data_IF_309473039276
#
_entry.id   IF_309473039276
#
_cell.length_a   1.000
_cell.length_b   1.000
_cell.length_c   1.000
_cell.angle_alpha   90.00
_cell.angle_beta   90.00
_cell.angle_gamma   90.00
#
_symmetry.space_group_name_H-M   'P 1'
#
loop_
_entity.id
_entity.type
_entity.pdbx_description
1 polymer ?
#
# COMPACT_ATOMS: atom_id res chain seq x y z
N UNK A 1 -24.25 15.12 -16.56
CA UNK A 1 -23.13 15.19 -17.58
C UNK A 1 -22.27 14.03 -16.74
N UNK A 2 -21.60 15.41 -16.37
CA UNK A 2 -20.09 15.37 -15.24
C UNK A 2 -20.34 13.55 -14.59
N UNK A 3 -21.39 13.35 -13.54
CA UNK A 3 -21.27 12.31 -13.31
C UNK A 3 -21.22 11.10 -14.11
N UNK A 4 -21.79 10.85 -14.85
CA UNK A 4 -21.94 9.83 -15.99
C UNK A 4 -20.59 9.71 -16.47
N UNK A 5 -20.02 11.09 -16.77
CA UNK A 5 -18.46 10.94 -17.76
C UNK A 5 -17.52 9.69 -16.96
N UNK A 6 -17.64 10.55 -15.11
CA UNK A 6 -16.93 10.05 -13.85
C UNK A 6 -16.59 8.58 -13.85
N UNK A 7 -18.48 7.85 -13.58
CA UNK A 7 -18.62 6.75 -13.90
C UNK A 7 -17.97 5.96 -14.62
N UNK A 8 -18.05 6.76 -16.39
CA UNK A 8 -17.17 5.76 -17.07
C UNK A 8 -15.83 5.30 -16.54
N UNK A 9 -15.57 6.35 -16.27
CA UNK A 9 -13.73 6.34 -16.15
C UNK A 9 -13.44 5.63 -15.26
N UNK A 10 -14.36 5.46 -14.40
CA UNK A 10 -14.44 3.95 -12.97
C UNK A 10 -14.49 2.79 -13.48
N UNK A 11 -15.17 2.38 -14.00
CA UNK A 11 -16.10 1.22 -14.86
C UNK A 11 -14.68 0.65 -16.19
N UNK A 12 -13.94 1.77 -16.65
CA UNK A 12 -13.20 1.27 -17.69
C UNK A 12 -12.00 0.91 -17.00
N UNK A 13 -11.51 1.92 -15.47
CA UNK A 13 -9.99 1.49 -15.01
C UNK A 13 -10.44 0.12 -13.84
N UNK A 14 -11.71 -0.11 -13.54
CA UNK A 14 -11.87 -1.27 -13.02
C UNK A 14 -12.22 -2.45 -13.69
N UNK A 15 -12.21 -2.54 -14.86
CA UNK A 15 -12.61 -3.96 -15.85
C UNK A 15 -11.14 -3.71 -16.48
N UNK A 16 -10.37 -2.81 -16.94
CA UNK A 16 -8.62 -3.21 -16.95
C UNK A 16 -8.19 -3.82 -15.90
N UNK A 17 -8.58 -3.34 -14.35
CA UNK A 17 -7.63 -3.88 -13.42
C UNK A 17 -8.15 -5.34 -13.59
N UNK A 18 -9.02 -5.90 -13.52
CA UNK A 18 -9.64 -7.11 -13.55
C UNK A 18 -9.19 -8.01 -14.65
N UNK A 19 -8.87 -7.49 -15.67
CA UNK A 19 -8.61 -8.05 -16.87
C UNK A 19 -7.34 -8.53 -16.93
N UNK A 20 -6.14 -7.02 -16.01
CA UNK A 20 -4.60 -7.86 -15.67
C UNK A 20 -4.66 -8.51 -15.04
N UNK A 21 -5.59 -8.91 -13.60
CA UNK A 21 -5.62 -9.68 -12.92
C UNK A 21 -5.77 -10.90 -13.32
N UNK A 22 -6.88 -11.14 -14.40
CA UNK A 22 -7.33 -12.80 -15.18
C UNK A 22 -6.39 -12.74 -15.97
N UNK A 23 -5.78 -12.11 -16.24
CA UNK A 23 -4.15 -12.37 -17.55
C UNK A 23 -3.42 -12.40 -16.26
N UNK A 24 -2.51 -11.80 -15.77
CA UNK A 24 -1.92 -13.00 -14.71
C UNK A 24 -2.27 -14.39 -14.07
N UNK A 25 -3.49 -14.19 -13.81
CA UNK A 25 -3.52 -15.64 -13.06
C UNK A 25 -3.56 -16.04 -14.62
N UNK A 26 -4.29 -16.52 -15.41
CA UNK A 26 -4.04 -17.52 -16.87
C UNK A 26 -2.37 -17.52 -17.32
N UNK A 27 -1.72 -16.57 -17.56
CA UNK A 27 -0.48 -16.47 -17.94
C UNK A 27 0.29 -17.47 -16.62
N UNK A 28 0.00 -17.88 -15.57
CA UNK A 28 0.81 -18.57 -14.90
C UNK A 28 0.21 -18.83 -13.42
N UNK A 29 -1.36 -19.61 -13.88
CA UNK A 29 -1.98 -20.65 -13.15
C UNK A 29 -1.13 -22.39 -13.06
N UNK A 30 -0.29 -22.60 -14.37
CA UNK A 30 0.03 -23.88 -14.58
C UNK A 30 1.37 -24.23 -13.10
N UNK A 31 2.28 -22.92 -13.48
CA UNK A 31 3.53 -23.18 -12.28
C UNK A 31 3.04 -22.62 -10.51
N UNK A 32 3.23 -23.14 -9.67
CA UNK A 32 2.44 -22.98 -8.33
C UNK A 32 4.34 -21.61 -7.84
N UNK A 33 5.29 -22.03 -8.29
CA UNK A 33 5.53 -20.61 -7.79
C UNK A 33 5.57 -19.59 -8.39
N UNK A 34 5.72 -19.35 -9.89
CA UNK A 34 5.11 -18.13 -10.21
C UNK A 34 3.80 -17.36 -9.85
N UNK A 35 2.77 -18.35 -9.52
CA UNK A 35 1.67 -18.46 -9.27
C UNK A 35 1.60 -17.59 -7.48
N UNK A 36 2.57 -18.12 -6.78
CA UNK A 36 2.71 -17.40 -5.26
C UNK A 36 3.48 -15.96 -5.69
N UNK A 37 4.08 -15.87 -6.29
CA UNK A 37 5.37 -14.66 -7.19
C UNK A 37 4.35 -13.65 -6.92
N UNK A 38 3.19 -13.81 -8.26
CA UNK A 38 2.49 -12.86 -8.47
C UNK A 38 1.47 -12.20 -7.50
N UNK A 39 0.89 -13.18 -6.99
CA UNK A 39 0.11 -13.55 -5.30
C UNK A 39 0.95 -12.32 -4.57
N UNK A 40 2.15 -12.22 -4.02
CA UNK A 40 2.88 -11.70 -3.14
C UNK A 40 2.80 -10.20 -4.38
N UNK A 41 3.07 -9.81 -5.38
CA UNK A 41 2.93 -9.16 -6.04
C UNK A 41 1.47 -7.98 -6.06
N UNK A 42 0.29 -8.78 -6.40
CA UNK A 42 -0.66 -8.12 -6.04
C UNK A 42 -1.06 -8.09 -4.52
N UNK A 43 -0.50 -8.73 -3.40
CA UNK A 43 -0.73 -8.14 -2.42
C UNK A 43 0.01 -6.41 -1.98
N UNK A 44 0.86 -6.91 -2.28
CA UNK A 44 2.14 -5.29 -1.99
C UNK A 44 0.87 -4.27 -2.78
N UNK A 45 0.63 -4.46 -4.16
CA UNK A 45 0.17 -3.65 -4.77
C UNK A 45 -0.97 -3.23 -4.00
N UNK A 46 -1.58 -3.62 -2.84
CA UNK A 46 -3.20 -3.13 -1.91
C UNK A 46 -2.65 -2.61 -1.17
N UNK A 47 -1.55 -2.86 -0.47
CA UNK A 47 -0.68 -2.12 0.40
C UNK A 47 -0.23 -0.55 0.14
N UNK A 48 0.43 -0.82 -0.71
CA UNK A 48 0.89 0.77 -1.50
C UNK A 48 0.00 1.27 -2.31
N UNK A 49 -1.45 1.07 -2.71
CA UNK A 49 -2.40 1.74 -3.15
C UNK A 49 -2.76 1.98 -1.52
N UNK A 50 -3.42 1.49 -0.02
CA UNK A 50 -3.81 1.80 1.12
C UNK A 50 -2.71 3.00 1.37
N UNK A 51 -1.59 2.96 1.22
CA UNK A 51 -0.78 3.89 1.62
C UNK A 51 -1.28 4.98 1.30
N UNK A 52 -1.24 4.90 -0.09
CA UNK A 52 -1.84 6.33 -0.66
C UNK A 52 -2.55 7.60 -0.42
N UNK A 53 -3.65 6.43 0.71
CA UNK A 53 -4.90 7.41 1.49
C UNK A 53 -4.15 8.22 2.81
N UNK A 54 -3.12 7.56 3.00
CA UNK A 54 -2.20 8.51 3.92
C UNK A 54 -1.25 9.67 3.57
N UNK A 55 -0.21 8.89 2.64
CA UNK A 55 0.46 9.71 2.10
C UNK A 55 0.54 10.43 0.52
N UNK A 56 -0.30 9.67 -0.01
CA UNK A 56 -0.85 10.26 -1.14
C UNK A 56 -1.75 11.92 -1.09
N UNK A 57 -2.79 11.15 -0.24
CA UNK A 57 -4.19 12.10 -0.36
C UNK A 57 -3.79 13.35 0.95
N UNK A 58 -3.41 12.87 2.07
CA UNK A 58 -2.97 13.31 3.28
C UNK A 58 -1.45 14.01 3.05
N UNK A 59 -0.84 14.00 2.30
CA UNK A 59 0.31 13.97 2.54
C UNK A 59 1.53 13.92 3.41
N UNK A 60 0.90 13.01 4.26
CA UNK A 60 1.80 12.32 5.37
C UNK A 60 2.71 11.35 5.08
N UNK A 61 4.14 11.41 5.35
CA UNK A 61 4.86 10.10 5.09
C UNK A 61 5.04 9.51 6.21
N UNK A 62 4.29 8.31 6.09
CA UNK A 62 3.69 7.46 7.11
C UNK A 62 4.37 6.13 6.84
N UNK A 63 5.39 5.69 7.77
CA UNK A 63 6.80 5.02 7.53
C UNK A 63 6.18 3.75 8.46
N UNK A 64 5.24 3.77 9.41
CA UNK A 64 4.48 2.76 10.15
C UNK A 64 3.82 1.51 9.76
N UNK A 65 3.77 1.50 8.25
CA UNK A 65 2.56 0.21 7.54
C UNK A 65 3.28 -1.10 8.14
N UNK A 66 4.16 -1.42 8.42
CA UNK A 66 4.41 -2.87 8.98
C UNK A 66 3.94 -3.12 10.30
N UNK A 67 3.86 -2.09 11.13
CA UNK A 67 3.65 -1.56 12.61
C UNK A 67 1.45 -2.00 12.77
N UNK A 68 1.24 -1.15 11.91
CA UNK A 68 -0.47 -1.72 11.54
C UNK A 68 -1.14 -3.27 11.05
N UNK A 69 0.25 -3.06 10.22
CA UNK A 69 -0.01 -4.77 9.50
C UNK A 69 0.34 -5.83 10.28
N UNK A 70 1.38 -5.89 11.44
CA UNK A 70 1.47 -7.09 12.10
C UNK A 70 0.66 -7.07 13.58
N UNK A 71 0.44 -6.00 14.01
CA UNK A 71 -0.66 -6.09 14.58
C UNK A 71 -2.18 -6.79 14.04
N UNK A 72 -2.48 -6.03 13.30
CA UNK A 72 -3.45 -6.48 12.54
C UNK A 72 -3.64 -8.25 12.23
N UNK A 73 -2.63 -8.62 11.92
CA UNK A 73 -1.67 -9.75 11.54
C UNK A 73 -2.42 -11.04 12.55
N UNK A 74 -1.63 -10.47 13.94
CA UNK A 74 -1.33 -11.36 15.18
C UNK A 74 -2.71 -11.26 15.59
N UNK A 75 -3.47 -10.32 16.15
CA UNK A 75 -4.84 -9.84 16.69
C UNK A 75 -5.28 -10.99 15.64
N UNK A 76 -5.98 -11.30 14.41
CA UNK A 76 -6.59 -11.98 13.91
C UNK A 76 -6.34 -13.24 13.85
N UNK A 77 -5.04 -13.63 13.87
CA UNK A 77 -4.30 -15.09 14.09
C UNK A 77 -4.67 -15.46 15.82
N UNK A 78 -4.50 -14.55 16.51
CA UNK A 78 -5.12 -15.25 17.80
C UNK A 78 -6.50 -15.49 17.76
N UNK A 79 -7.25 -14.63 17.47
CA UNK A 79 -8.78 -14.94 17.46
C UNK A 79 -9.10 -16.07 16.17
N UNK A 80 -8.40 -16.17 15.70
CA UNK A 80 -8.92 -17.72 14.57
C UNK A 80 -8.31 -19.16 15.28
N UNK A 81 -7.53 -18.60 15.65
CA UNK A 81 -6.60 -19.70 16.35
C UNK A 81 -7.47 -20.23 17.96
N UNK A 82 -7.51 -19.15 18.80
CA UNK A 82 -7.75 -19.91 20.00
C UNK A 82 -9.02 -19.59 20.59
N UNK A 83 -9.65 -18.81 19.22
CA UNK A 83 -11.48 -18.58 19.77
C UNK A 83 -12.02 -19.12 18.97
N UNK A 84 -11.63 -19.33 17.69
CA UNK A 84 -12.11 -20.12 16.70
C UNK A 84 -13.08 -19.44 15.58
N UNK A 85 -12.57 -18.04 15.57
CA UNK A 85 -13.47 -17.02 14.86
C UNK A 85 -13.75 -17.44 13.24
N UNK A 86 -14.36 -17.39 12.75
CA UNK A 86 -14.80 -16.76 11.48
C UNK A 86 -13.71 -16.45 10.53
N UNK A 87 -12.52 -17.07 10.05
CA UNK A 87 -11.55 -15.78 9.42
C UNK A 87 -12.06 -14.58 9.22
N UNK A 88 -13.13 -14.50 8.18
CA UNK A 88 -13.47 -12.83 7.78
C UNK A 88 -13.67 -12.20 8.79
N UNK A 89 -14.42 -12.31 9.96
CA UNK A 89 -15.03 -11.73 11.40
C UNK A 89 -13.42 -11.47 11.99
N UNK A 90 -12.11 -12.58 11.94
CA UNK A 90 -11.15 -12.19 12.52
C UNK A 90 -10.49 -11.39 11.39
N UNK A 91 -10.16 -10.92 10.37
CA UNK A 91 -9.42 -10.02 9.06
C UNK A 91 -10.91 -8.66 9.79
N UNK A 92 -11.55 -8.59 9.95
CA UNK A 92 -12.62 -7.00 10.18
C UNK A 92 -11.98 -6.97 11.75
N UNK A 93 -12.00 -7.69 12.94
CA UNK A 93 -11.62 -7.37 13.91
C UNK A 93 -9.65 -7.29 14.37
N UNK A 94 -9.29 -7.74 13.41
CA UNK A 94 -7.53 -7.26 13.04
C UNK A 94 -6.96 -6.17 12.80
N UNK A 95 -8.35 -5.66 11.60
CA UNK A 95 -7.93 -4.25 10.99
C UNK A 95 -8.65 -3.08 11.94
N UNK A 96 -9.68 -3.21 13.07
CA UNK A 96 -9.98 -2.69 13.83
C UNK A 96 -8.79 -2.36 14.48
N UNK A 97 -8.20 -3.32 15.03
CA UNK A 97 -7.19 -3.11 16.00
C UNK A 97 -6.25 -2.46 15.73
N UNK A 98 -5.90 -2.55 14.46
CA UNK A 98 -4.68 -1.71 13.86
C UNK A 98 -5.25 -0.15 13.68
N UNK A 99 -6.52 -0.09 13.61
CA UNK A 99 -7.44 1.47 12.97
C UNK A 99 -7.49 2.12 14.48
N UNK A 100 -7.93 1.41 15.64
CA UNK A 100 -7.64 1.56 17.05
C UNK A 100 -6.14 1.76 17.57
N UNK A 101 -5.16 1.73 17.33
CA UNK A 101 -3.81 1.33 17.55
C UNK A 101 -3.19 2.53 17.07
N UNK A 102 -3.68 2.90 15.91
CA UNK A 102 -3.18 3.86 14.95
C UNK A 102 -3.94 5.56 15.33
N UNK A 103 -5.25 5.65 15.74
CA UNK A 103 -5.79 6.47 16.59
C UNK A 103 -5.21 7.07 17.32
N UNK A 104 -4.84 6.11 18.50
CA UNK A 104 -4.36 6.31 19.72
C UNK A 104 -2.81 6.72 19.45
N UNK A 105 -1.87 6.42 18.40
CA UNK A 105 -1.01 7.10 18.37
C UNK A 105 -0.86 8.38 17.66
N UNK A 106 -1.77 8.42 16.35
CA UNK A 106 -2.07 9.49 15.72
C UNK A 106 -2.93 10.30 15.95
N UNK A 107 -3.34 10.24 17.12
CA UNK A 107 -3.79 11.84 18.06
C UNK A 107 -3.25 12.60 18.68
N UNK A 108 -2.61 12.02 19.27
CA UNK A 108 -1.28 13.14 20.14
C UNK A 108 -0.15 13.65 19.29
N UNK A 109 0.33 12.74 17.84
CA UNK A 109 0.60 12.96 17.13
C UNK A 109 0.20 14.04 16.07
N UNK A 110 -0.87 14.55 15.75
CA UNK A 110 -1.61 15.42 15.18
C UNK A 110 -2.07 16.35 16.11
N UNK A 111 -2.24 16.62 17.16
CA UNK A 111 -2.39 17.16 18.43
C UNK A 111 -1.61 18.18 18.64
N UNK A 112 -0.06 17.74 18.81
CA UNK A 112 0.36 18.16 19.01
C UNK A 112 1.34 19.11 17.74
N UNK A 113 0.74 18.95 16.82
CA UNK A 113 1.40 19.38 15.97
C UNK A 113 2.78 18.95 15.13
N UNK A 114 3.04 17.62 15.16
CA UNK A 114 3.66 16.58 14.29
C UNK A 114 3.83 16.52 13.05
N UNK A 115 4.81 17.11 12.04
CA UNK A 115 5.00 17.20 10.76
C UNK A 115 5.67 17.04 10.23
N UNK A 116 5.98 16.37 8.73
CA UNK A 116 6.88 16.12 7.92
C UNK A 116 7.87 14.70 8.51
N UNK A 117 8.73 15.33 8.45
CA UNK A 117 10.20 13.97 9.09
C UNK A 117 10.23 13.87 10.26
N UNK A 118 9.60 14.85 10.99
CA UNK A 118 9.36 14.05 12.74
C UNK A 118 8.26 13.18 12.60
N UNK A 119 7.09 12.96 12.43
CA UNK A 119 5.81 11.96 12.04
C UNK A 119 6.88 11.27 11.44
N UNK A 120 7.31 11.23 10.27
CA UNK A 120 7.97 10.18 9.88
C UNK A 120 8.80 8.80 10.27
N UNK A 121 9.35 9.60 11.50
CA UNK A 121 10.75 8.72 12.13
C UNK A 121 9.61 8.28 13.55
N UNK A 122 8.83 9.16 13.46
CA UNK A 122 7.92 8.67 14.57
C UNK A 122 7.49 7.54 14.64
N UNK A 123 6.47 7.34 13.28
CA UNK A 123 5.84 6.40 13.05
C UNK A 123 6.73 4.88 12.63
N UNK A 124 7.68 5.14 12.21
CA UNK A 124 9.12 4.24 12.08
C UNK A 124 9.75 3.34 13.01
N UNK A 125 9.58 4.51 14.56
CA UNK A 125 10.12 4.01 15.83
C UNK A 125 8.99 3.41 16.39
N UNK A 126 7.65 3.49 16.06
CA UNK A 126 6.42 2.78 16.51
C UNK A 126 6.79 1.33 15.77
N UNK A 127 7.44 1.23 14.52
CA UNK A 127 7.63 0.02 13.83
C UNK A 127 8.43 -1.31 14.95
N UNK A 128 9.61 -0.37 15.58
CA UNK A 128 10.36 -1.29 16.10
C UNK A 128 9.89 -1.18 17.55
N UNK A 129 9.12 -0.24 18.31
CA UNK A 129 8.57 -0.76 19.92
C UNK A 129 7.26 -1.77 19.81
N UNK A 130 6.74 -1.89 18.79
CA UNK A 130 5.52 -2.78 18.44
C UNK A 130 6.20 -4.33 18.44
N UNK A 131 7.36 -4.38 17.58
CA UNK A 131 7.92 -5.66 17.62
C UNK A 131 8.58 -6.02 18.61
N UNK A 132 8.60 -5.28 19.70
CA UNK A 132 9.36 -5.78 20.57
C UNK A 132 8.57 -5.73 21.68
N UNK A 133 7.31 -5.11 21.80
CA UNK A 133 6.37 -4.86 22.40
C UNK A 133 5.67 -6.24 22.28
N UNK A 134 5.25 -7.35 21.21
CA UNK A 134 4.56 -8.05 20.72
C UNK A 134 5.65 -9.47 21.09
N UNK A 135 6.89 -9.54 21.00
CA UNK A 135 8.19 -10.67 21.38
C UNK A 135 8.09 -10.48 23.02
N UNK A 136 7.60 -9.19 23.97
CA UNK A 136 7.72 -9.55 25.49
C UNK A 136 6.55 -10.45 25.28
N UNK A 137 5.45 -10.23 24.98
CA UNK A 137 4.04 -10.45 25.67
C UNK A 137 3.70 -11.76 25.08
N UNK A 138 3.98 -12.33 23.52
CA UNK A 138 4.06 -13.86 22.60
C UNK A 138 5.15 -14.38 22.95
N UNK A 139 6.45 -14.02 23.09
CA UNK A 139 7.49 -14.47 22.63
C UNK A 139 8.37 -14.69 21.56
N UNK A 140 9.24 -14.85 21.19
CA UNK A 140 10.24 -15.11 20.21
C UNK A 140 10.17 -15.96 19.00
N UNK A 141 8.93 -16.83 19.59
CA UNK A 141 8.60 -18.14 18.69
C UNK A 141 7.86 -17.47 17.16
N UNK A 142 7.65 -18.08 16.43
CA UNK A 142 6.75 -18.43 15.54
C UNK A 142 5.17 -18.81 15.91
N UNK A 143 4.32 -17.51 15.67
CA UNK A 143 2.99 -18.04 15.70
C UNK A 143 2.00 -18.85 14.42
N UNK A 144 1.97 -20.30 14.21
CA UNK A 144 1.24 -21.11 13.25
C UNK A 144 -0.29 -21.07 13.45
N UNK A 145 -0.67 -20.64 12.02
CA UNK A 145 -2.05 -21.21 11.91
C UNK A 145 -2.60 -22.56 11.95
N UNK A 146 -3.21 -22.92 12.86
CA UNK A 146 -4.07 -24.10 13.83
C UNK A 146 -4.77 -24.51 12.44
N UNK A 147 -5.54 -23.81 11.47
CA UNK A 147 -6.27 -23.97 10.32
C UNK A 147 -6.09 -22.80 9.42
N UNK A 148 -6.09 -23.43 8.23
CA UNK A 148 -5.71 -22.57 6.86
C UNK A 148 -6.92 -22.17 6.72
N UNK A 149 -7.41 -20.62 6.22
CA UNK A 149 -8.67 -21.07 5.89
C UNK A 149 -8.80 -21.08 4.19
N UNK A 150 -7.52 -20.90 3.50
CA UNK A 150 -7.14 -21.11 2.70
C UNK A 150 -5.94 -22.09 2.15
N UNK A 151 -6.48 -23.43 1.01
CA UNK A 151 -5.94 -24.29 1.09
C UNK A 151 -4.95 -24.67 -0.16
N UNK A 152 -5.23 -23.40 -1.36
CA UNK A 152 -4.36 -23.70 -2.66
C UNK A 152 -4.04 -22.55 -2.66
N UNK A 153 -3.32 -22.85 -3.73
CA UNK A 153 -2.71 -20.83 -4.33
C UNK A 153 -3.78 -20.51 -5.07
N UNK A 154 -4.44 -21.07 -5.75
CA UNK A 154 -5.97 -20.16 -6.63
C UNK A 154 -6.55 -19.96 -5.83
N UNK A 155 -7.17 -20.24 -4.29
CA UNK A 155 -7.66 -19.42 -3.75
C UNK A 155 -6.56 -18.25 -3.21
N UNK A 156 -5.87 -18.53 -2.91
CA UNK A 156 -4.80 -17.55 -2.19
C UNK A 156 -4.92 -16.11 -3.39
N UNK A 157 -4.27 -16.41 -4.76
CA UNK A 157 -4.62 -15.20 -5.48
C UNK A 157 -5.64 -15.03 -5.67
N UNK A 158 -6.83 -15.70 -5.38
CA UNK A 158 -8.21 -14.87 -6.02
C UNK A 158 -8.59 -14.30 -4.50
N UNK A 159 -8.42 -14.74 -3.79
CA UNK A 159 -8.52 -13.76 -2.56
C UNK A 159 -7.81 -12.63 -2.75
N UNK A 160 -6.14 -12.22 -2.13
CA UNK A 160 -5.70 -11.24 -2.74
C UNK A 160 -5.81 -9.96 -4.04
N UNK A 161 -6.40 -11.14 -4.71
CA UNK A 161 -7.13 -10.34 -5.81
C UNK A 161 -8.39 -9.22 -5.51
N UNK A 162 -9.09 -9.88 -4.98
CA UNK A 162 -10.22 -9.44 -4.47
C UNK A 162 -10.41 -7.95 -3.29
N UNK A 163 -8.95 -8.69 -2.62
CA UNK A 163 -8.69 -7.66 -1.44
C UNK A 163 -8.30 -6.02 -2.43
N UNK A 164 -7.53 -6.41 -3.56
CA UNK A 164 -6.70 -5.39 -4.25
C UNK A 164 -7.70 -4.41 -4.88
N UNK A 165 -8.80 -5.51 -5.61
CA UNK A 165 -10.34 -4.16 -6.06
C UNK A 165 -11.05 -3.82 -4.84
N UNK A 166 -11.06 -4.28 -3.83
CA UNK A 166 -11.69 -3.55 -2.53
C UNK A 166 -10.94 -1.96 -2.10
N UNK A 167 -9.37 -2.63 -2.06
CA UNK A 167 -8.92 -1.43 -1.75
C UNK A 167 -8.67 -0.51 -2.90
N UNK A 168 -8.80 -0.71 -3.90
CA UNK A 168 -9.15 0.44 -5.44
C UNK A 168 -10.27 0.84 -4.99
N UNK A 169 -11.71 -0.13 -4.79
CA UNK A 169 -12.63 1.09 -5.00
C UNK A 169 -12.66 2.01 -3.77
N UNK A 170 -12.11 1.49 -2.58
CA UNK A 170 -11.92 2.00 -1.42
C UNK A 170 -11.32 3.62 -1.68
N UNK A 171 -10.03 3.67 -2.31
CA UNK A 171 -9.51 4.40 -2.89
C UNK A 171 -9.97 5.60 -3.59
N UNK A 172 -10.60 4.89 -4.66
CA UNK A 172 -11.53 5.75 -5.90
C UNK A 172 -12.42 6.38 -5.03
N UNK A 173 -13.28 6.11 -3.96
CA UNK A 173 -14.38 6.26 -3.14
C UNK A 173 -13.85 7.76 -2.40
N UNK A 174 -12.70 7.20 -1.32
CA UNK A 174 -12.10 8.43 -0.75
C UNK A 174 -11.97 9.90 -1.33
N UNK A 175 -11.07 9.36 -2.54
CA UNK A 175 -10.69 10.47 -4.15
C UNK A 175 -11.74 10.94 -3.72
N UNK A 176 -12.99 11.28 -4.35
CA UNK A 176 -13.86 11.75 -4.99
C UNK A 176 -14.93 12.13 -3.72
N UNK A 177 -15.03 11.46 -2.57
CA UNK A 177 -15.37 12.16 -1.09
C UNK A 177 -15.33 13.51 -0.59
N UNK A 178 -15.74 13.59 0.24
CA UNK A 178 -15.48 15.28 1.32
C UNK A 178 -14.08 15.20 1.79
N UNK A 179 -14.23 13.73 2.26
CA UNK A 179 -12.60 13.10 2.82
C UNK A 179 -11.16 14.16 1.99
N UNK A 180 -11.52 13.14 0.81
CA UNK A 180 -10.50 13.14 -0.21
C UNK A 180 -10.46 14.67 -0.71
N UNK A 181 -10.80 15.46 -0.77
CA UNK A 181 -11.14 17.03 -1.06
C UNK A 181 -10.21 17.72 0.26
N UNK A 182 -10.48 17.61 1.43
CA UNK A 182 -10.21 17.81 2.47
C UNK A 182 -9.14 17.94 2.55
N UNK A 183 -8.38 16.20 2.27
CA UNK A 183 -6.99 15.66 2.81
C UNK A 183 -6.12 16.69 1.42
N UNK A 184 -6.48 16.89 0.15
CA UNK A 184 -5.22 17.20 -0.70
C UNK A 184 -5.39 18.81 -0.84
N UNK A 185 -6.42 19.39 0.45
CA UNK A 185 -6.27 20.70 0.21
C UNK A 185 -5.10 20.91 1.74
N UNK A 186 -5.16 19.92 2.67
CA UNK A 186 -4.14 19.82 3.58
C UNK A 186 -2.61 19.45 2.89
N UNK A 187 -2.89 18.92 2.17
CA UNK A 187 -1.27 18.24 1.55
C UNK A 187 -0.66 19.48 0.69
N UNK A 188 -2.02 20.43 0.05
CA UNK A 188 -0.91 21.77 -0.38
C UNK A 188 -0.75 22.92 -0.05
N UNK A 189 -1.58 23.22 1.25
CA UNK A 189 -0.95 24.06 2.51
C UNK A 189 -2.12 23.97 3.60
N UNK A 190 -1.77 23.72 4.57
CA UNK A 190 -2.12 23.00 6.02
C UNK A 190 -2.88 24.12 6.58
N UNK A 191 -1.50 25.36 6.96
CA UNK A 191 -1.89 26.41 6.88
C UNK A 191 -3.20 26.78 6.39
N UNK A 192 -3.12 27.19 5.55
CA UNK A 192 -4.42 27.65 4.43
C UNK A 192 -5.44 27.14 4.39
N UNK A 193 -5.39 25.96 4.39
CA UNK A 193 -6.62 24.47 5.33
C UNK A 193 -7.31 24.98 6.52
N UNK A 194 -6.57 25.12 7.31
CA UNK A 194 -7.03 25.66 8.70
C UNK A 194 -7.74 26.93 8.75
N UNK A 195 -6.82 28.17 7.59
CA UNK A 195 -7.57 29.42 7.75
C UNK A 195 -8.97 29.09 7.46
N UNK A 196 -9.29 28.54 6.24
CA UNK A 196 -10.89 28.41 5.56
C UNK A 196 -11.53 27.09 6.47
N UNK A 197 -11.17 26.90 7.73
CA UNK A 197 -12.06 26.20 8.58
C UNK A 197 -12.40 24.65 8.67
N UNK A 198 -11.09 24.28 7.83
CA UNK A 198 -10.70 22.62 7.69
C UNK A 198 -10.19 22.25 9.30
N UNK A 199 -11.02 21.30 9.98
CA UNK A 199 -9.77 20.79 10.85
C UNK A 199 -8.84 19.69 10.19
N UNK A 200 -7.75 20.11 10.21
CA UNK A 200 -6.61 19.00 9.89
C UNK A 200 -6.56 18.05 10.37
N UNK A 201 -6.53 17.98 11.82
CA UNK A 201 -6.26 17.35 13.05
C UNK A 201 -7.19 16.33 12.80
N UNK A 202 -8.51 16.23 12.47
CA UNK A 202 -9.40 15.34 12.39
C UNK A 202 -8.99 14.53 11.04
N UNK A 203 -9.44 15.45 10.28
CA UNK A 203 -9.12 14.71 8.20
C UNK A 203 -7.78 13.79 8.43
N UNK A 204 -6.63 14.48 9.01
CA UNK A 204 -5.72 13.68 9.32
C UNK A 204 -5.85 12.06 10.11
N UNK A 205 -6.27 12.56 11.18
CA UNK A 205 -6.52 11.49 12.30
C UNK A 205 -7.33 10.20 11.23
N UNK A 206 -9.03 10.39 10.51
CA UNK A 206 -9.29 9.80 9.78
C UNK A 206 -8.71 8.77 8.61
N UNK A 207 -7.88 9.76 7.73
CA UNK A 207 -7.29 8.72 6.31
C UNK A 207 -6.11 7.75 7.56
N UNK A 208 -5.41 8.51 8.42
CA UNK A 208 -4.45 7.31 9.49
C UNK A 208 -5.49 6.21 10.22
N UNK A 209 -6.88 6.15 10.52
CA UNK A 209 -7.47 5.25 10.69
C UNK A 209 -7.78 4.50 9.57
N UNK A 210 -8.29 4.99 8.76
CA UNK A 210 -8.83 4.50 7.29
C UNK A 210 -7.97 3.26 6.69
N UNK A 211 -6.38 4.24 6.93
CA UNK A 211 -5.37 3.30 5.99
C UNK A 211 -4.97 2.85 7.04
N UNK A 212 -4.62 2.50 8.40
CA UNK A 212 -4.32 1.74 9.25
C UNK A 212 -5.62 0.11 9.08
N UNK A 213 -6.59 0.50 9.02
CA UNK A 213 -8.02 -0.42 9.24
C UNK A 213 -7.19 -1.31 7.70
N UNK A 214 -7.07 -0.96 6.49
CA UNK A 214 -6.99 -1.80 5.65
C UNK A 214 -5.76 -2.61 5.47
N UNK A 215 -4.50 -1.84 6.02
CA UNK A 215 -3.43 -2.91 6.15
C UNK A 215 -3.55 -3.72 7.27
N UNK A 216 -4.08 -3.53 8.47
CA UNK A 216 -4.27 -4.24 9.20
C UNK A 216 -5.13 -6.07 9.10
N UNK A 217 -5.77 -5.44 8.29
CA UNK A 217 -6.97 -6.67 7.62
C UNK A 217 -5.58 -6.93 6.71
N UNK A 218 -5.30 -6.68 5.98
CA UNK A 218 -4.44 -7.51 5.19
C UNK A 218 -3.60 -8.41 5.69
N UNK A 219 -2.80 -7.50 7.24
CA UNK A 219 -1.78 -8.62 7.62
C UNK A 219 -2.20 -9.89 7.77
N UNK A 220 -3.45 -10.41 8.08
CA UNK A 220 -4.25 -11.65 8.32
C UNK A 220 -3.69 -12.42 7.21
N UNK A 221 -4.27 -11.72 5.85
CA UNK A 221 -3.92 -12.19 4.35
C UNK A 221 -2.47 -12.45 4.69
N UNK A 222 -1.65 -12.17 4.49
CA UNK A 222 -0.22 -11.98 4.63
C UNK A 222 0.38 -13.31 5.32
N UNK A 223 -0.50 -13.85 6.73
CA UNK A 223 -0.41 -14.87 7.26
C UNK A 223 -0.36 -15.67 6.60
N UNK A 224 -1.72 -16.32 6.30
CA UNK A 224 -2.54 -17.04 5.68
C UNK A 224 -1.32 -17.54 4.27
N UNK A 225 -0.76 -16.28 3.78
CA UNK A 225 -0.02 -16.68 2.60
C UNK A 225 1.57 -17.09 2.86
N UNK A 226 1.88 -17.38 4.45
CA UNK A 226 3.34 -17.49 4.51
C UNK A 226 3.13 -18.75 5.28
N UNK A 227 1.84 -18.66 6.58
CA UNK A 227 1.47 -19.94 7.26
C UNK A 227 1.51 -19.60 8.61
N UNK A 228 2.50 -18.62 8.47
CA UNK A 228 2.72 -18.51 10.56
C UNK A 228 2.99 -16.85 10.39
N UNK A 229 2.80 -16.12 11.64
CA UNK A 229 2.95 -15.09 11.89
C UNK A 229 4.64 -14.98 12.94
N UNK A 230 5.15 -13.99 12.49
CA UNK A 230 6.75 -13.90 12.64
C UNK A 230 6.97 -12.60 13.21
N UNK A 231 7.18 -12.15 13.97
CA UNK A 231 7.29 -10.57 14.50
C UNK A 231 8.84 -9.88 13.65
N UNK A 232 9.81 -10.21 13.71
CA UNK A 232 10.74 -9.76 12.65
C UNK A 232 10.11 -9.47 11.31
N UNK A 233 9.55 -10.55 10.96
CA UNK A 233 8.88 -10.23 8.85
C UNK A 233 7.52 -9.58 9.04
N UNK A 234 6.98 -9.00 10.05
CA UNK A 234 5.67 -8.63 10.01
C UNK A 234 6.30 -6.57 10.72
N UNK A 235 6.92 -7.13 11.41
CA UNK A 235 7.08 -5.98 11.96
C UNK A 235 8.86 -4.83 11.40
N UNK A 236 9.15 -5.15 10.13
CA UNK A 236 9.91 -4.56 9.43
C UNK A 236 10.06 -3.38 8.48
N UNK A 237 10.87 -2.49 9.51
CA UNK A 237 10.66 -0.73 9.25
C UNK A 237 11.45 -0.85 7.64
N UNK A 238 12.04 -1.77 6.99
CA UNK A 238 12.40 -1.48 5.40
C UNK A 238 11.63 -1.88 4.36
N UNK A 239 10.27 -2.76 4.69
CA UNK A 239 9.51 -3.24 3.88
C UNK A 239 8.32 -1.64 4.32
N UNK A 240 8.24 -1.07 5.36
CA UNK A 240 7.41 0.27 5.69
C UNK A 240 8.12 1.33 4.69
N UNK A 241 9.17 1.61 4.58
CA UNK A 241 9.81 2.62 3.82
C UNK A 241 10.22 2.11 2.61
N UNK A 242 9.55 0.76 1.94
CA UNK A 242 9.72 0.36 0.36
C UNK A 242 8.41 0.71 0.12
N UNK A 243 7.06 0.51 1.05
CA UNK A 243 6.16 0.94 0.06
C UNK A 243 6.04 2.44 0.12
N UNK A 244 6.48 3.16 0.89
CA UNK A 244 6.48 4.86 1.15
C UNK A 244 6.98 5.10 -0.49
N UNK A 245 8.19 4.31 -0.93
CA UNK A 245 9.00 4.64 -1.55
C UNK A 245 8.21 4.41 -3.23
N UNK A 246 7.49 3.39 -2.97
CA UNK A 246 6.52 3.12 -4.48
C UNK A 246 5.71 3.94 -4.21
N UNK A 247 4.89 4.38 -3.19
CA UNK A 247 3.39 5.03 -3.07
C UNK A 247 4.26 6.33 -3.78
N UNK A 248 5.65 7.13 -3.21
CA UNK A 248 5.71 8.38 -4.04
C UNK A 248 6.24 8.48 -5.57
N UNK A 249 7.05 7.27 -6.10
CA UNK A 249 6.94 6.79 -7.21
C UNK A 249 6.40 6.72 -7.79
N UNK A 250 4.89 5.61 -7.51
CA UNK A 250 4.14 6.09 -8.19
C UNK A 250 3.19 7.47 -8.21
N UNK A 251 3.56 8.43 -7.93
CA UNK A 251 2.86 9.80 -7.98
C UNK A 251 2.07 10.10 -6.62
N UNK A 252 2.43 10.61 -5.58
CA UNK A 252 1.19 11.10 -4.62
C UNK A 252 -0.49 11.35 -5.07
N UNK A 253 -1.26 10.90 -4.79
CA UNK A 253 -2.65 10.78 -4.72
C UNK A 253 -3.32 10.21 -6.39
N UNK A 254 -2.32 9.67 -6.85
CA UNK A 254 -2.02 8.90 -8.33
C UNK A 254 -2.65 7.25 -8.09
N UNK A 255 -3.76 6.59 -8.14
CA UNK A 255 -4.16 5.59 -8.01
C UNK A 255 -3.50 4.70 -8.69
N UNK A 256 -3.53 4.90 -10.40
CA UNK A 256 -3.18 4.25 -11.53
C UNK A 256 -1.42 4.16 -11.56
N UNK A 257 -0.99 5.52 -10.88
CA UNK A 257 0.78 5.31 -10.50
C UNK A 257 1.07 4.23 -9.66
N UNK A 258 -0.11 4.40 -8.36
CA UNK A 258 0.75 3.33 -7.20
C UNK A 258 0.49 2.05 -7.34
N UNK A 259 -0.17 1.59 -8.53
CA UNK A 259 -0.59 0.24 -9.02
C UNK A 259 0.53 0.09 -9.80
N UNK A 260 1.06 0.58 -10.88
CA UNK A 260 1.98 0.80 -11.95
C UNK A 260 2.53 0.70 -11.50
N UNK A 261 3.75 1.40 -10.30
CA UNK A 261 4.77 1.17 -9.58
C UNK A 261 4.96 0.11 -8.65
N UNK A 262 4.15 -0.49 -7.93
CA UNK A 262 3.87 -1.05 -7.24
C UNK A 262 4.14 -3.00 -8.07
N UNK A 263 3.48 -2.89 -9.40
CA UNK A 263 3.90 -4.27 -9.80
C UNK A 263 4.63 -4.35 -10.60
N UNK A 264 5.44 -3.00 -11.27
CA UNK A 264 6.65 -2.75 -11.79
C UNK A 264 8.38 -2.80 -10.84
N UNK A 265 8.21 -1.92 -10.19
CA UNK A 265 9.26 -1.70 -9.17
C UNK A 265 9.25 -3.06 -8.07
N UNK A 266 8.47 -2.95 -7.54
CA UNK A 266 8.46 -4.32 -6.55
C UNK A 266 8.84 -5.70 -7.62
N UNK A 267 7.58 -6.06 -9.09
CA UNK A 267 7.80 -6.99 -9.55
C UNK A 267 9.59 -7.21 -9.98
N UNK A 268 10.49 -6.16 -10.32
CA UNK A 268 11.96 -6.02 -10.64
C UNK A 268 12.61 -6.41 -9.48
N UNK A 269 12.48 -5.91 -8.29
CA UNK A 269 13.15 -6.14 -6.97
C UNK A 269 12.90 -7.43 -6.52
N UNK A 270 11.35 -7.97 -7.01
CA UNK A 270 11.41 -9.53 -5.98
C UNK A 270 12.24 -10.69 -7.04
N UNK A 271 12.31 -10.13 -8.88
CA UNK A 271 13.33 -10.90 -9.74
C UNK A 271 14.58 -10.51 -9.61
N UNK A 272 15.22 -9.34 -9.16
CA UNK A 272 16.14 -9.18 -8.55
C UNK A 272 16.61 -10.31 -7.38
N UNK A 273 16.12 -10.39 -6.35
CA UNK A 273 16.18 -11.40 -5.60
C UNK A 273 16.43 -12.41 -5.04
N UNK A 274 15.88 -12.62 -6.66
CA UNK A 274 15.43 -14.73 -6.72
C UNK A 274 16.69 -14.89 -7.43
N UNK A 275 16.98 -14.01 -8.59
CA UNK A 275 18.38 -14.09 -9.69
C UNK A 275 19.47 -14.25 -9.06
N UNK A 276 19.62 -13.35 -8.25
CA UNK A 276 21.13 -12.45 -7.70
C UNK A 276 21.32 -13.07 -6.29
N UNK A 277 20.56 -13.44 -5.38
CA UNK A 277 20.98 -13.55 -3.99
C UNK A 277 21.52 -14.94 -3.93
N UNK A 278 21.56 -15.62 -4.83
CA UNK A 278 22.70 -17.13 -5.02
C UNK A 278 23.92 -16.46 -4.93
N UNK A 279 24.40 -15.33 -5.72
CA UNK A 279 25.66 -14.72 -6.25
C UNK A 279 26.03 -14.15 -5.62
N UNK A 280 25.58 -12.72 -4.91
CA UNK A 280 26.18 -12.02 -3.34
C UNK A 280 25.03 -11.71 -3.05
N UNK A 281 25.22 -12.20 -1.53
CA UNK A 281 24.03 -11.49 -1.07
C UNK A 281 23.77 -10.26 -0.39
N UNK A 282 22.47 -9.73 -0.87
CA UNK A 282 22.53 -8.33 -0.54
C UNK A 282 22.60 -7.21 -1.67
N UNK A 283 23.61 -7.74 -2.62
CA UNK A 283 23.61 -7.26 -4.31
C UNK A 283 22.59 -6.57 -4.98
N UNK A 284 21.20 -7.70 -4.65
CA UNK A 284 19.72 -7.34 -5.43
C UNK A 284 19.33 -5.50 -4.52
N UNK A 285 19.29 -5.87 -3.25
CA UNK A 285 19.05 -4.23 -2.53
C UNK A 285 19.96 -3.57 -3.07
N UNK A 286 21.14 -2.85 -3.21
CA UNK A 286 22.10 -2.32 -4.15
C UNK A 286 21.25 -1.93 -4.70
N UNK A 287 20.92 -3.03 -6.24
CA UNK A 287 20.77 -2.68 -7.42
C UNK A 287 19.26 -2.08 -7.69
N UNK A 288 18.41 -2.42 -6.90
CA UNK A 288 17.09 -2.12 -6.60
C UNK A 288 17.09 -0.99 -5.66
N UNK A 289 18.20 -0.70 -4.96
CA UNK A 289 18.22 1.39 -4.49
C UNK A 289 18.65 1.57 -5.22
N UNK A 290 19.70 1.85 -6.13
CA UNK A 290 20.03 2.45 -7.34
C UNK A 290 18.93 2.95 -8.49
N UNK A 291 17.87 1.75 -8.56
CA UNK A 291 17.07 2.13 -9.27
C UNK A 291 16.11 2.18 -8.94
N UNK A 292 15.70 2.69 -7.52
CA UNK A 292 14.51 3.83 -6.77
C UNK A 292 15.21 4.94 -6.62
N UNK A 293 16.38 5.11 -6.39
CA UNK A 293 17.39 6.62 -6.66
C UNK A 293 17.42 7.07 -7.60
N UNK A 294 17.88 6.64 -9.18
CA UNK A 294 17.61 7.05 -10.33
C UNK A 294 16.20 7.24 -10.63
N UNK A 295 15.40 6.88 -10.20
CA UNK A 295 13.70 7.20 -10.83
C UNK A 295 13.53 8.63 -9.97
N UNK A 296 13.70 8.61 -8.58
CA UNK A 296 13.68 9.80 -8.05
C UNK A 296 13.92 10.81 -8.24
N UNK A 297 15.35 10.34 -8.39
CA UNK A 297 15.84 12.20 -9.25
C UNK A 297 15.70 12.13 -10.77
N UNK A 298 15.37 11.21 -11.49
CA UNK A 298 15.36 11.58 -13.03
C UNK A 298 13.49 12.33 -13.14
N UNK A 299 13.01 11.59 -12.32
CA UNK A 299 11.36 12.33 -12.24
C UNK A 299 10.98 12.40 -11.16
N UNK A 300 11.01 13.71 -10.62
CA UNK A 300 10.20 13.89 -9.51
C UNK A 300 8.79 14.04 -9.48
N UNK A 301 7.73 14.29 -10.10
CA UNK A 301 6.86 13.77 -10.03
C UNK A 301 6.17 12.42 -10.36
N UNK A 302 7.09 11.30 -10.25
CA UNK A 302 7.13 9.97 -10.73
C UNK A 302 6.20 9.53 -11.79
N UNK A 303 5.97 8.47 -12.21
CA UNK A 303 5.32 7.97 -12.99
C UNK A 303 4.41 8.65 -13.75
N UNK A 304 3.60 9.30 -13.49
CA UNK A 304 2.39 9.93 -13.66
C UNK A 304 2.95 11.61 -14.59
N UNK A 305 4.35 11.79 -14.14
CA UNK A 305 5.14 12.70 -15.05
C UNK A 305 5.88 12.15 -16.28
N UNK A 306 6.49 10.87 -15.90
CA UNK A 306 6.66 9.77 -17.18
C UNK A 306 5.80 10.05 -18.90
N UNK A 307 4.40 9.61 -18.35
CA UNK A 307 3.19 9.33 -18.82
C UNK A 307 3.00 10.77 -19.93
N UNK A 308 2.65 11.69 -18.75
CA UNK A 308 2.84 13.10 -19.92
C UNK A 308 3.52 13.84 -20.20
N UNK A 309 5.09 13.35 -19.87
CA UNK A 309 6.18 13.17 -20.93
C UNK A 309 5.89 12.92 -22.34
N UNK A 310 5.74 11.83 -22.37
CA UNK A 310 5.18 10.58 -23.56
C UNK A 310 4.62 11.44 -24.35
N UNK A 311 3.22 11.57 -23.73
CA UNK A 311 1.88 11.79 -24.61
C UNK A 311 2.25 13.38 -25.29
N UNK A 312 3.04 14.03 -24.70
CA UNK A 312 3.53 15.43 -24.95
C UNK A 312 4.58 15.36 -26.39
N UNK A 313 5.49 14.64 -26.48
CA UNK A 313 6.09 13.96 -27.11
C UNK A 313 5.33 13.22 -28.48
N UNK A 314 4.47 12.78 -28.48
CA UNK A 314 3.42 11.98 -29.63
C UNK A 314 2.93 13.11 -29.98
N UNK A 315 2.42 14.16 -29.51
CA UNK A 315 1.53 15.19 -29.84
C UNK A 315 2.31 16.15 -31.18
N UNK A 316 3.71 16.72 -30.31
CA UNK A 316 4.80 17.31 -30.81
C UNK A 316 5.19 16.49 -32.38
N UNK A 317 4.96 15.56 -32.13
CA UNK A 317 5.33 14.28 -33.77
C UNK A 317 4.26 14.64 -34.67
N UNK A 318 2.86 15.04 -34.30
CA UNK A 318 2.10 15.09 -35.06
C UNK A 318 0.94 16.42 -35.61
N UNK A 319 2.07 17.50 -35.65
CA UNK A 319 2.12 18.89 -36.04
C UNK A 319 2.51 18.80 -37.59
N UNK A 320 1.69 18.93 -38.81
CA UNK A 320 2.27 18.54 -39.73
C UNK A 320 3.10 19.85 -39.81
N UNK A 321 4.46 19.67 -40.50
CA UNK A 321 4.76 21.26 -40.88
C UNK A 321 4.05 22.03 -42.51
N UNK A 322 2.87 22.85 -42.00
CA UNK A 322 2.06 23.71 -42.52
C UNK A 322 2.57 24.33 -43.01
N UNK A 323 2.91 24.38 -44.25
CA UNK A 323 3.30 25.66 -45.04
C UNK A 323 3.53 26.78 -45.20
N UNK A 324 4.79 27.45 -44.93
CA UNK A 324 4.88 28.92 -45.43
C UNK A 324 3.78 29.17 -46.76
N UNK A 325 2.89 30.14 -47.14
CA UNK A 325 2.80 30.34 -48.41
C UNK A 325 2.91 32.55 -47.80
#
# INVERSE_FOLDING_TARGET
MLRSLRRRGLYLRLIGLVVLLAAMYIAFMTNKYYLLFITNLVFFAAIVLAWNIIGGYAGQLDLGTTGYMGVGAIVSSILSNNIGLHPLISIILGGLSSALLAGAIGFPMFRFGVREVWYALSTAAIVVILNNAVRLLIGPYEYYLRVRPIKTYDELYLATSIALVLVFLLNHAVNNSRLGYYLKAIREDELAAEAIGVDTRRYKLLALMIYAFIVGSLGYLYVVMIGYFYTYRFFDTGISVSIAILGIIGGLGSIEGCLVSAFLLRGVGEYLRTSLAHIIPGLHLLLYGAVLITLGVVEPEGIPGIARRFTTLLKTTKRPVGGVK
#
